data_IF_661065776716
#
_entry.id   IF_661065776716
#
_cell.length_a   1.000
_cell.length_b   1.000
_cell.length_c   1.000
_cell.angle_alpha   90.00
_cell.angle_beta   90.00
_cell.angle_gamma   90.00
#
_symmetry.space_group_name_H-M   'P 1'
#
loop_
_entity.id
_entity.type
_entity.pdbx_description
1 polymer ?
#
# COMPACT_ATOMS: atom_id res chain seq x y z
N UNK A 1 6.53 -9.86 2.40
CA UNK A 1 5.83 -9.25 3.05
C UNK A 1 7.21 -8.36 3.84
N UNK A 2 6.65 -7.26 4.68
CA UNK A 2 7.41 -6.81 5.19
C UNK A 2 7.75 -7.25 6.56
N UNK A 3 8.93 -7.56 7.23
CA UNK A 3 9.13 -7.86 8.69
C UNK A 3 8.17 -7.77 9.28
N UNK A 4 8.20 -6.07 9.98
CA UNK A 4 7.37 -5.83 10.98
C UNK A 4 6.14 -5.32 10.98
N UNK A 5 5.20 -5.65 9.52
CA UNK A 5 3.77 -5.98 8.91
C UNK A 5 3.52 -7.60 8.91
N UNK A 6 4.80 -8.88 9.35
CA UNK A 6 4.44 -9.91 9.35
C UNK A 6 4.39 -9.94 10.94
N UNK A 7 5.15 -9.57 11.53
CA UNK A 7 5.09 -9.68 13.12
C UNK A 7 4.32 -9.08 13.68
N UNK A 8 2.98 -8.38 13.34
CA UNK A 8 1.86 -8.09 13.79
C UNK A 8 0.88 -8.77 13.87
N UNK A 9 1.01 -9.93 13.41
CA UNK A 9 0.29 -11.34 13.34
C UNK A 9 0.70 -12.66 14.15
N UNK A 10 1.80 -12.55 14.70
CA UNK A 10 2.36 -13.32 15.86
C UNK A 10 1.25 -13.03 16.84
N UNK A 11 0.54 -12.08 16.94
CA UNK A 11 -0.02 -11.95 18.58
C UNK A 11 -1.48 -11.95 18.49
N UNK A 12 -1.77 -13.36 17.88
CA UNK A 12 -3.45 -13.38 17.83
C UNK A 12 -3.96 -15.11 17.32
N UNK A 13 -2.71 -15.64 17.10
CA UNK A 13 -2.76 -16.96 16.45
C UNK A 13 -1.93 -17.86 17.06
N UNK A 14 -2.27 -19.21 17.18
CA UNK A 14 -0.92 -20.41 17.43
C UNK A 14 0.02 -20.25 15.32
N UNK A 15 0.79 -19.66 15.50
CA UNK A 15 1.70 -19.25 14.30
C UNK A 15 2.89 -19.35 14.08
N UNK A 16 3.52 -20.02 13.23
CA UNK A 16 4.90 -20.14 12.92
C UNK A 16 5.43 -18.59 11.82
N UNK A 17 6.61 -18.34 12.13
CA UNK A 17 7.30 -17.16 11.54
C UNK A 17 8.71 -17.51 10.76
N UNK A 18 8.70 -17.33 9.53
CA UNK A 18 9.74 -17.12 9.08
C UNK A 18 10.14 -16.55 7.91
N UNK A 19 11.92 -16.78 7.29
CA UNK A 19 12.00 -16.17 6.35
C UNK A 19 12.20 -16.79 4.96
N UNK A 20 10.97 -16.71 3.52
CA UNK A 20 11.71 -17.95 2.65
C UNK A 20 12.96 -16.79 1.54
N UNK A 21 13.74 -17.73 1.13
CA UNK A 21 14.48 -16.91 0.01
C UNK A 21 13.72 -17.94 -0.80
N UNK A 22 13.38 -17.45 -2.22
CA UNK A 22 12.87 -18.45 -3.49
C UNK A 22 13.54 -17.43 -4.69
N UNK A 23 13.98 -18.00 -5.63
CA UNK A 23 15.07 -17.75 -6.34
C UNK A 23 14.32 -17.30 -7.75
N UNK A 24 12.81 -17.97 -7.61
CA UNK A 24 11.29 -17.26 -8.56
C UNK A 24 11.10 -15.89 -7.98
N UNK A 25 10.74 -15.61 -6.97
CA UNK A 25 10.14 -15.29 -6.56
C UNK A 25 10.67 -13.79 -5.42
N UNK A 26 10.18 -12.82 -4.90
CA UNK A 26 11.12 -11.78 -4.03
C UNK A 26 11.36 -12.14 -2.56
N UNK A 27 12.35 -12.59 -1.76
CA UNK A 27 12.27 -13.00 -0.79
C UNK A 27 11.56 -12.85 0.26
N UNK A 28 10.50 -13.18 1.34
CA UNK A 28 9.67 -12.39 2.15
C UNK A 28 9.72 -13.21 3.48
N UNK A 29 9.58 -12.61 4.71
CA UNK A 29 8.73 -12.89 5.89
C UNK A 29 7.28 -13.19 5.45
N UNK A 30 6.87 -14.77 6.11
CA UNK A 30 5.44 -14.98 6.29
C UNK A 30 5.25 -15.50 7.63
N UNK A 31 4.38 -15.83 7.88
CA UNK A 31 3.56 -16.42 9.24
C UNK A 31 2.49 -17.21 8.43
N UNK A 32 2.66 -18.37 9.21
CA UNK A 32 1.45 -19.46 8.60
C UNK A 32 1.13 -19.96 10.31
N UNK A 33 -0.59 -19.67 10.15
CA UNK A 33 -1.35 -20.10 10.96
C UNK A 33 -2.70 -21.22 10.56
N UNK A 34 -2.69 -22.25 11.97
CA UNK A 34 -4.11 -22.89 11.26
C UNK A 34 -4.74 -22.93 12.42
N UNK A 35 -6.01 -22.21 11.68
CA UNK A 35 -7.18 -22.16 12.86
C UNK A 35 -8.43 -21.60 11.36
N UNK A 36 -9.02 -23.67 11.80
CA UNK A 36 -10.57 -23.81 11.02
C UNK A 36 -11.67 -23.18 10.62
N UNK A 37 -11.66 -22.35 12.24
CA UNK A 37 -12.71 -21.04 11.87
C UNK A 37 -12.80 -20.34 10.55
N UNK A 38 -11.26 -20.05 11.11
CA UNK A 38 -11.01 -18.66 10.19
C UNK A 38 -10.95 -19.04 8.50
N UNK A 39 -9.92 -19.80 8.27
CA UNK A 39 -10.15 -20.47 7.23
C UNK A 39 -11.67 -20.92 6.64
N UNK A 40 -12.28 -21.52 7.49
CA UNK A 40 -13.95 -21.27 6.76
C UNK A 40 -14.52 -20.28 6.70
N UNK A 41 -14.28 -19.27 7.30
CA UNK A 41 -14.68 -17.62 7.68
C UNK A 41 -13.94 -17.29 6.00
N UNK A 42 -13.02 -17.53 5.74
CA UNK A 42 -11.78 -16.82 4.57
C UNK A 42 -12.23 -17.28 3.22
N UNK A 43 -12.84 -18.78 3.72
CA UNK A 43 -13.50 -19.09 2.19
C UNK A 43 -15.03 -18.99 1.32
N UNK A 44 -15.76 -17.80 2.34
CA UNK A 44 -17.02 -17.46 2.47
C UNK A 44 -16.78 -16.92 0.98
N UNK A 45 -18.11 -16.63 -0.20
CA UNK A 45 -17.67 -15.98 -0.98
C UNK A 45 -16.92 -13.99 -0.95
N UNK A 46 -16.99 -13.67 -2.01
CA UNK A 46 -16.05 -12.24 -1.55
C UNK A 46 -17.13 -11.65 -1.21
N UNK A 47 -18.33 -11.33 -1.70
CA UNK A 47 -19.82 -10.55 -0.66
C UNK A 47 -20.08 -10.89 0.34
N UNK A 48 -19.60 -11.57 0.99
CA UNK A 48 -19.74 -11.79 2.39
C UNK A 48 -18.22 -11.68 3.66
N UNK A 49 -17.62 -12.08 2.81
CA UNK A 49 -16.10 -10.98 3.18
C UNK A 49 -16.23 -9.48 2.98
N UNK A 50 -16.66 -8.81 2.30
CA UNK A 50 -17.11 -7.30 2.17
C UNK A 50 -17.80 -7.22 2.83
N UNK A 51 -19.07 -7.49 3.32
CA UNK A 51 -20.49 -7.54 4.21
C UNK A 51 -19.57 -7.51 5.38
N UNK A 52 -18.64 -8.25 6.01
CA UNK A 52 -18.49 -8.15 7.23
C UNK A 52 -17.58 -7.25 7.46
N UNK A 53 -16.18 -7.06 6.46
CA UNK A 53 -15.46 -5.74 6.52
C UNK A 53 -15.62 -4.84 6.58
N UNK A 54 -17.13 -4.65 6.21
CA UNK A 54 -17.77 -2.99 6.12
C UNK A 54 -18.27 -2.80 7.71
N UNK A 55 -18.30 -3.76 8.13
CA UNK A 55 -18.70 -3.10 10.14
C UNK A 55 -17.55 -2.67 10.50
N UNK A 56 -16.15 -2.96 9.96
CA UNK A 56 -14.64 -2.76 10.50
C UNK A 56 -13.90 -2.01 9.36
N UNK A 57 -14.55 -0.72 8.35
CA UNK A 57 -13.88 -0.39 7.85
C UNK A 57 -12.36 0.42 7.81
N UNK A 58 -11.65 0.99 8.91
CA UNK A 58 -10.80 1.05 9.26
C UNK A 58 -9.39 0.20 9.19
N UNK A 59 -9.75 -0.77 9.87
CA UNK A 59 -9.10 -2.36 9.93
C UNK A 59 -8.86 -3.00 9.14
N UNK A 60 -10.13 -3.34 8.35
CA UNK A 60 -9.94 -4.13 6.88
C UNK A 60 -8.77 -2.81 5.78
N UNK A 61 -9.36 -1.67 5.72
CA UNK A 61 -8.88 -0.83 5.16
C UNK A 61 -6.98 -1.06 5.69
N UNK A 62 -6.58 -0.72 6.78
CA UNK A 62 -5.11 -0.87 7.27
C UNK A 62 -4.06 -2.11 6.83
N UNK A 63 -5.21 -3.27 6.97
CA UNK A 63 -4.70 -4.35 6.66
C UNK A 63 -5.10 -4.57 5.10
N UNK A 64 -5.23 -4.37 4.33
CA UNK A 64 -5.18 -4.08 2.72
C UNK A 64 -4.20 -3.09 2.18
N UNK A 65 -4.23 -1.77 2.67
CA UNK A 65 -3.53 -1.27 2.37
C UNK A 65 -1.70 -1.41 2.72
N UNK A 66 -1.88 -1.85 4.01
CA UNK A 66 -0.26 -2.60 4.23
C UNK A 66 0.08 -3.75 3.33
N UNK A 67 -1.15 -4.27 2.74
CA UNK A 67 -0.82 -5.48 1.49
C UNK A 67 -0.18 -5.28 0.37
N UNK A 68 -1.71 -4.08 -0.10
CA UNK A 68 -0.93 -3.69 -1.49
C UNK A 68 -1.08 -2.02 -1.74
N UNK A 69 -1.36 -1.41 -0.67
CA UNK A 69 -1.22 0.08 -0.89
C UNK A 69 0.18 0.72 -0.59
N UNK A 70 0.64 1.75 -0.88
CA UNK A 70 1.36 2.40 -0.67
C UNK A 70 1.21 4.48 -1.36
N UNK A 71 2.36 4.79 0.02
CA UNK A 71 2.68 6.20 -0.14
C UNK A 71 2.89 6.67 -1.85
N UNK A 72 2.48 7.67 -2.31
CA UNK A 72 2.58 8.47 -3.68
C UNK A 72 3.04 9.69 -3.36
N UNK A 73 4.43 10.50 -3.75
CA UNK A 73 5.13 11.44 -3.32
C UNK A 73 5.53 11.83 -5.02
N UNK A 74 4.96 12.74 -5.15
CA UNK A 74 5.60 13.39 -6.44
C UNK A 74 6.64 15.04 -6.19
N UNK A 75 7.70 15.35 -6.04
CA UNK A 75 8.94 15.91 -5.94
C UNK A 75 9.64 16.58 -6.89
N UNK A 76 8.98 16.09 -8.69
CA UNK A 76 9.81 17.23 -9.30
C UNK A 76 9.71 18.99 -9.32
N UNK A 77 8.09 18.96 -10.32
CA UNK A 77 7.86 20.18 -10.37
C UNK A 77 6.91 20.80 -8.75
N UNK A 78 6.05 20.56 -8.78
CA UNK A 78 5.34 20.14 -7.34
C UNK A 78 5.79 19.33 -6.39
N UNK A 79 5.07 19.24 -5.25
CA UNK A 79 5.00 18.35 -4.18
C UNK A 79 3.51 17.82 -3.94
N UNK A 80 3.51 16.87 -3.99
CA UNK A 80 2.06 16.26 -4.05
C UNK A 80 1.89 14.29 -3.78
N UNK A 81 1.53 14.75 -2.67
CA UNK A 81 1.35 13.41 -1.66
C UNK A 81 -0.27 12.58 -2.08
N UNK A 82 -0.14 11.48 -2.13
CA UNK A 82 -1.11 10.77 -2.48
C UNK A 82 -1.10 9.19 -1.77
N UNK A 83 -2.10 8.65 -1.64
CA UNK A 83 -2.12 7.18 -1.66
C UNK A 83 -2.98 6.30 -1.94
N UNK A 84 -2.31 5.56 -3.19
CA UNK A 84 -2.66 4.14 -3.61
C UNK A 84 -2.32 2.95 -3.32
N UNK A 85 -3.63 2.20 -4.70
CA UNK A 85 -3.69 0.83 -4.28
C UNK A 85 -4.05 0.31 -5.90
N UNK A 86 -3.53 -1.18 -5.79
CA UNK A 86 -3.99 -0.93 -7.40
C UNK A 86 -3.95 -3.06 -6.81
N UNK A 87 -5.14 -3.51 -7.75
CA UNK A 87 -5.37 -4.46 -7.83
C UNK A 87 -6.26 -5.24 -9.26
N UNK A 88 -6.32 -6.32 -9.56
CA UNK A 88 -6.80 -6.50 -10.82
C UNK A 88 -8.37 -7.25 -10.49
N UNK A 89 -8.82 -7.12 -9.32
CA UNK A 89 -10.32 -7.44 -9.19
C UNK A 89 -10.65 -6.21 -8.84
N UNK A 90 -11.84 -5.98 -9.61
CA UNK A 90 -12.46 -4.21 -9.65
C UNK A 90 -13.33 -4.61 -8.59
N UNK A 91 -14.09 -5.16 -8.68
CA UNK A 91 -14.93 -5.64 -6.91
C UNK A 91 -14.50 -4.97 -5.58
N UNK A 92 -12.96 -5.90 -5.43
CA UNK A 92 -12.82 -5.25 -4.34
C UNK A 92 -12.37 -3.85 -4.32
N UNK A 93 -11.80 -3.66 -5.23
CA UNK A 93 -11.17 -1.92 -5.81
C UNK A 93 -12.86 -0.98 -5.68
N UNK A 94 -13.90 -1.59 -5.62
CA UNK A 94 -14.86 -0.70 -5.43
C UNK A 94 -15.19 -0.65 -4.12
N UNK A 95 -15.05 -1.97 -3.61
CA UNK A 95 -15.66 -2.02 -2.00
C UNK A 95 -14.78 -1.43 -1.10
N UNK A 96 -13.34 -0.84 -1.73
CA UNK A 96 -12.24 -0.16 -1.15
C UNK A 96 -12.54 1.10 -1.12
N UNK A 97 -13.39 2.04 -1.87
CA UNK A 97 -13.71 3.07 -2.14
C UNK A 97 -14.75 3.21 -1.43
N UNK A 98 -16.13 2.29 -1.32
CA UNK A 98 -16.98 2.58 -0.70
C UNK A 98 -16.72 2.60 1.04
N UNK A 99 -15.99 1.92 1.34
CA UNK A 99 -15.19 1.91 2.73
C UNK A 99 -14.42 3.18 3.23
N UNK A 100 -13.33 3.26 2.05
CA UNK A 100 -13.37 5.02 2.08
C UNK A 100 -13.88 6.38 2.13
N UNK A 101 -15.11 5.83 1.35
CA UNK A 101 -15.97 7.35 1.36
C UNK A 101 -16.87 6.95 2.99
N UNK A 102 -17.21 5.29 3.76
CA UNK A 102 -17.87 5.40 4.76
C UNK A 102 -17.05 6.56 6.02
N UNK A 103 -15.95 6.42 5.66
CA UNK A 103 -14.71 7.47 6.23
C UNK A 103 -14.07 8.79 6.12
N UNK A 104 -15.50 9.52 5.30
CA UNK A 104 -15.71 10.62 4.67
C UNK A 104 -13.99 11.24 3.97
N UNK A 105 -13.33 10.26 3.18
CA UNK A 105 -12.45 10.06 2.52
C UNK A 105 -12.74 9.74 0.82
N UNK A 106 -12.22 10.92 0.00
CA UNK A 106 -12.49 10.62 -1.38
C UNK A 106 -11.22 9.82 -2.02
N UNK A 107 -11.90 9.06 -2.99
CA UNK A 107 -10.70 8.23 -3.90
C UNK A 107 -11.32 8.05 -5.45
N UNK A 108 -10.23 8.35 -5.82
CA UNK A 108 -10.56 7.66 -7.50
C UNK A 108 -10.16 6.69 -8.50
N UNK A 109 -10.74 5.36 -9.15
CA UNK A 109 -10.50 4.49 -8.98
C UNK A 109 -10.00 4.77 -10.76
N UNK A 110 -9.05 4.28 -11.29
CA UNK A 110 -8.39 4.64 -12.73
C UNK A 110 -8.22 2.80 -13.11
N UNK A 111 -8.29 2.53 -14.19
CA UNK A 111 -7.76 1.66 -14.76
C UNK A 111 -6.17 1.55 -15.84
N UNK A 112 -5.10 1.05 -14.92
CA UNK A 112 -3.70 1.23 -15.18
C UNK A 112 -2.87 0.63 -16.24
N UNK A 113 -3.34 -0.90 -16.28
CA UNK A 113 -3.01 -1.77 -17.33
C UNK A 113 -3.86 -2.39 -17.62
N UNK A 114 -3.95 -2.65 -18.95
CA UNK A 114 -5.08 -3.48 -20.41
C UNK A 114 -4.15 -4.52 -19.88
N UNK A 115 -5.29 -5.65 -20.33
CA UNK A 115 -4.96 -6.99 -20.76
C UNK A 115 -3.96 -6.79 -22.39
N UNK A 116 -2.69 -7.41 -22.60
CA UNK A 116 -2.00 -7.11 -23.69
C UNK A 116 -0.95 -5.91 -23.70
N UNK A 117 -0.87 -5.22 -22.42
CA UNK A 117 -0.08 -4.56 -22.69
C UNK A 117 1.43 -4.99 -21.83
N UNK A 118 2.46 -4.90 -22.79
CA UNK A 118 3.83 -4.79 -21.86
C UNK A 118 3.97 -3.88 -21.08
N UNK A 119 4.65 -4.99 -19.63
CA UNK A 119 4.85 -4.39 -18.32
C UNK A 119 5.97 -5.11 -17.93
N UNK A 120 6.97 -3.60 -17.83
CA UNK A 120 8.69 -4.14 -17.18
C UNK A 120 8.28 -4.71 -15.65
N UNK A 121 8.04 -5.88 -15.45
CA UNK A 121 8.23 -6.74 -14.08
C UNK A 121 9.98 -6.92 -13.69
N UNK A 122 10.88 -6.46 -12.68
CA UNK A 122 11.60 -6.61 -12.79
C UNK A 122 13.09 -6.87 -14.14
N UNK A 123 12.78 -5.53 -14.96
CA UNK A 123 13.34 -5.60 -15.90
C UNK A 123 12.77 -6.87 -17.10
N UNK A 124 12.42 -7.57 -16.42
CA UNK A 124 11.73 -8.79 -17.66
C UNK A 124 9.93 -8.19 -18.35
N UNK A 125 10.03 -8.54 -19.74
CA UNK A 125 9.23 -7.84 -20.17
C UNK A 125 7.71 -8.78 -20.07
N UNK A 126 6.78 -8.73 -19.56
CA UNK A 126 5.50 -9.37 -19.55
C UNK A 126 4.50 -8.56 -20.37
N UNK A 127 3.45 -9.65 -20.92
CA UNK A 127 2.36 -9.04 -21.08
C UNK A 127 0.98 -9.39 -20.25
N UNK A 128 0.62 -8.02 -20.07
CA UNK A 128 -0.90 -8.62 -19.19
C UNK A 128 -1.74 -9.41 -19.14
N UNK A 129 -2.03 -10.17 -18.54
CA UNK A 129 -3.17 -11.43 -18.88
C UNK A 129 -4.09 -10.80 -18.06
N UNK A 130 -4.17 -9.61 -17.39
CA UNK A 130 -4.95 -8.94 -16.64
C UNK A 130 -5.09 -7.51 -16.58
N UNK A 131 -6.24 -6.73 -16.65
CA UNK A 131 -6.88 -5.53 -16.25
C UNK A 131 -6.32 -5.66 -14.52
N UNK A 132 -5.66 -3.84 -14.32
CA UNK A 132 -4.97 -3.83 -13.55
C UNK A 132 -5.72 -2.45 -13.39
N UNK A 133 -6.61 -1.98 -12.03
CA UNK A 133 -7.29 -0.88 -11.35
C UNK A 133 -6.54 -0.80 -10.38
N UNK A 134 -6.10 0.94 -10.14
CA UNK A 134 -5.37 1.56 -9.53
C UNK A 134 -6.98 2.83 -8.51
N UNK A 135 -6.55 2.84 -7.35
CA UNK A 135 -7.43 3.81 -6.21
C UNK A 135 -6.50 4.39 -5.55
N UNK A 136 -6.63 6.26 -6.18
CA UNK A 136 -5.81 6.75 -5.73
C UNK A 136 -6.79 7.66 -4.74
N UNK A 137 -6.40 8.32 -3.47
CA UNK A 137 -6.78 9.11 -2.57
C UNK A 137 -6.00 10.39 -2.84
N UNK A 138 -5.93 11.33 -3.22
CA UNK A 138 -5.04 12.45 -3.75
C UNK A 138 -5.77 14.32 -3.22
N UNK A 139 -6.72 14.18 -2.60
CA UNK A 139 -7.20 15.40 -1.87
C UNK A 139 -6.28 15.55 -0.81
N UNK A 140 -6.04 16.77 -0.45
CA UNK A 140 -5.01 17.16 0.88
C UNK A 140 -5.51 16.52 2.73
N UNK A 141 -7.20 16.79 2.28
CA UNK A 141 -7.59 17.05 3.36
C UNK A 141 -7.74 15.33 3.66
N UNK A 142 -8.06 14.20 2.82
CA UNK A 142 -8.40 12.80 2.76
C UNK A 142 -7.07 12.32 2.70
N UNK A 143 -6.03 12.84 2.25
CA UNK A 143 -4.59 11.91 2.73
C UNK A 143 -4.22 11.86 4.21
N UNK A 144 -4.50 13.10 4.90
CA UNK A 144 -4.61 13.23 6.39
C UNK A 144 -5.39 12.86 6.99
N UNK A 145 -6.69 12.63 6.31
CA UNK A 145 -7.59 11.95 7.10
C UNK A 145 -7.27 10.18 7.09
N UNK A 146 -7.15 9.50 5.95
CA UNK A 146 -6.52 8.75 5.68
C UNK A 146 -5.39 7.88 7.06
N UNK A 147 -4.12 9.30 6.86
CA UNK A 147 -2.88 8.55 8.04
C UNK A 147 -3.48 8.89 9.22
N UNK A 148 -4.49 9.63 9.42
CA UNK A 148 -5.65 9.33 10.75
C UNK A 148 -6.03 8.08 11.44
N UNK A 149 -7.00 7.92 10.47
CA UNK A 149 -7.79 6.69 10.39
C UNK A 149 -7.63 5.60 10.40
N UNK A 150 -6.73 5.32 9.57
CA UNK A 150 -6.52 4.24 8.15
C UNK A 150 -5.29 3.97 8.74
N UNK A 151 -4.30 4.52 7.99
CA UNK A 151 -2.48 4.69 8.46
C UNK A 151 -2.20 3.29 7.62
N UNK A 152 -0.89 2.83 8.14
CA UNK A 152 -0.20 1.84 7.73
C UNK A 152 0.25 0.89 8.78
N UNK A 153 0.12 0.28 9.44
CA UNK A 153 0.95 -0.38 10.23
C UNK A 153 2.57 -0.71 10.22
N UNK A 154 2.67 -0.67 8.91
CA UNK A 154 4.08 -0.94 8.46
C UNK A 154 4.71 0.22 8.96
N UNK A 155 6.14 0.59 9.76
CA UNK A 155 6.31 1.78 10.17
C UNK A 155 6.88 2.56 9.12
N UNK A 156 8.23 1.71 8.14
CA UNK A 156 8.44 2.54 7.11
C UNK A 156 7.77 3.68 6.13
N UNK A 157 6.39 2.53 5.97
CA UNK A 157 5.35 3.03 4.66
C UNK A 157 4.81 4.14 5.36
N UNK A 158 4.33 4.31 7.22
CA UNK A 158 3.82 5.07 8.35
C UNK A 158 4.69 6.40 7.75
N UNK A 159 5.91 6.09 8.23
CA UNK A 159 6.72 7.31 8.49
C UNK A 159 7.26 8.01 7.13
N UNK A 160 6.97 7.38 6.21
CA UNK A 160 7.71 7.85 4.86
C UNK A 160 5.94 8.91 4.26
N UNK A 161 5.03 8.81 4.73
CA UNK A 161 3.64 9.31 4.62
C UNK A 161 3.82 10.47 5.85
N UNK A 162 3.80 10.27 7.07
CA UNK A 162 3.97 11.35 7.97
C UNK A 162 4.51 12.38 7.56
N UNK A 163 5.83 12.03 7.11
CA UNK A 163 6.89 12.89 6.55
C UNK A 163 6.46 13.87 5.60
N UNK A 164 5.93 13.17 4.39
CA UNK A 164 5.83 13.68 2.93
C UNK A 164 4.21 14.74 3.76
N UNK A 165 3.10 14.35 4.63
CA UNK A 165 2.44 15.04 5.01
C UNK A 165 2.84 16.32 5.65
N UNK A 166 3.43 16.24 6.55
CA UNK A 166 4.33 17.57 7.10
C UNK A 166 4.72 18.57 6.30
N UNK A 167 5.77 18.20 4.88
CA UNK A 167 6.16 19.43 3.99
C UNK A 167 4.50 19.35 3.14
N UNK A 168 3.75 19.05 2.93
CA UNK A 168 2.61 19.39 1.93
C UNK A 168 1.78 20.99 2.09
N UNK A 169 2.50 21.35 3.43
CA UNK A 169 1.76 22.88 4.47
C UNK A 169 2.98 23.68 3.59
N UNK A 170 3.93 23.56 2.94
CA UNK A 170 5.10 24.10 2.55
C UNK A 170 5.37 24.56 1.42
N UNK A 171 5.70 25.82 1.05
CA UNK A 171 6.00 26.01 -1.01
C UNK A 171 6.78 24.72 -1.12
N UNK A 172 6.30 24.67 -2.84
CA UNK A 172 6.93 23.55 -3.41
C UNK A 172 8.42 23.50 -3.56
N UNK A 173 9.07 24.33 -3.76
CA UNK A 173 10.41 24.80 -3.55
C UNK A 173 11.09 23.98 -2.11
N UNK A 174 10.70 24.49 -1.30
CA UNK A 174 10.93 24.45 -0.23
C UNK A 174 10.81 22.47 0.62
N UNK A 175 9.24 22.25 0.11
CA UNK A 175 9.14 21.04 0.19
C UNK A 175 9.75 19.91 -0.80
N UNK A 176 9.89 19.79 -1.54
CA UNK A 176 11.01 19.18 -2.89
C UNK A 176 12.49 19.55 -2.09
N UNK A 177 12.54 20.62 -1.73
CA UNK A 177 14.29 20.58 -0.82
C UNK A 177 14.12 20.06 0.19
N UNK A 178 13.64 19.79 0.72
CA UNK A 178 13.79 19.30 2.01
C UNK A 178 13.22 17.52 2.01
N UNK A 179 12.43 17.17 0.95
CA UNK A 179 11.96 16.01 0.20
C UNK A 179 13.60 15.26 0.07
N UNK A 180 13.93 15.84 -0.61
CA UNK A 180 15.32 15.50 -1.73
C UNK A 180 16.89 15.43 -0.40
N UNK A 181 16.88 15.90 0.57
CA UNK A 181 17.56 15.99 1.62
C UNK A 181 17.94 14.65 1.71
N UNK A 182 16.28 13.64 2.65
CA UNK A 182 16.22 12.50 2.60
C UNK A 182 16.29 11.81 1.76
N UNK A 183 15.49 11.92 0.73
CA UNK A 183 14.94 10.45 -0.27
C UNK A 183 15.15 10.53 -1.91
N UNK A 184 16.00 9.63 -2.65
CA UNK A 184 16.30 10.02 -3.52
C UNK A 184 15.25 9.17 -4.49
N UNK A 185 14.76 9.46 -5.63
CA UNK A 185 13.92 8.93 -6.74
C UNK A 185 14.68 7.56 -7.57
N UNK A 186 13.93 6.59 -7.90
CA UNK A 186 14.25 5.64 -8.40
C UNK A 186 13.08 5.05 -9.27
N UNK A 187 13.57 4.43 -10.15
CA UNK A 187 12.23 3.61 -11.51
C UNK A 187 11.23 3.51 -10.15
N UNK A 188 11.11 2.54 -9.26
CA UNK A 188 10.21 2.32 -8.29
C UNK A 188 9.56 3.09 -7.66
N UNK A 189 9.68 4.66 -7.31
CA UNK A 189 9.50 5.17 -6.14
C UNK A 189 10.69 5.82 -5.67
N UNK A 190 10.73 6.83 -4.16
CA UNK A 190 11.56 7.65 -3.78
C UNK A 190 12.21 6.60 -2.38
N UNK A 191 13.05 6.46 -2.50
CA UNK A 191 13.65 5.50 -1.17
C UNK A 191 14.81 6.40 -0.47
N UNK A 192 14.66 5.98 0.72
CA UNK A 192 15.63 6.78 2.13
C UNK A 192 16.77 6.63 1.45
N UNK A 193 17.50 7.97 1.91
CA UNK A 193 19.05 7.67 2.21
C UNK A 193 19.62 6.80 2.87
N UNK A 194 20.10 6.30 3.05
CA UNK A 194 21.26 5.31 3.77
C UNK A 194 21.64 6.59 4.38
N UNK A 195 22.07 6.43 6.06
CA UNK A 195 23.14 7.60 6.90
C UNK A 195 24.43 6.94 6.52
N UNK A 196 24.80 5.64 5.85
CA UNK A 196 25.63 5.67 5.25
C UNK A 196 26.00 5.61 4.21
N UNK A 197 26.77 5.74 3.12
CA UNK A 197 26.75 5.89 1.77
C UNK A 197 27.49 4.92 0.90
N UNK A 198 26.69 3.93 0.83
CA UNK A 198 27.12 2.79 0.15
C UNK A 198 25.55 2.06 -0.31
N UNK A 199 25.28 2.45 -1.56
CA UNK A 199 24.24 1.10 -2.21
C UNK A 199 25.21 0.54 -2.66
N UNK A 200 24.05 -0.57 -2.41
CA UNK A 200 24.14 -2.22 -2.65
C UNK A 200 23.17 -2.15 -4.39
#
# INVERSE_FOLDING_TARGET
>A
MDKGFAETFLNGVNSTFGFERDTSRVNRWYVEASNKELFMFLNKSIDKLIETAGNYPADFLRGFFDSEGYPIIEAKNRFRVMVGVANSNLETIGAVKDMLAQLGISSTIRRSNLIGQEVVIRGIKYTSNVDMYTLTVSRKADVKRFAELVGFSSSTKMKKLQFAIQLMDLPDDKAISKWHRLYYKTPRGYKLKNSTGKSF
#
